data_IF_352641074163
#
_entry.id   IF_352641074163
#
_cell.length_a   1.000
_cell.length_b   1.000
_cell.length_c   1.000
_cell.angle_alpha   90.00
_cell.angle_beta   90.00
_cell.angle_gamma   90.00
#
_symmetry.space_group_name_H-M   'P 1'
#
loop_
_entity.id
_entity.type
_entity.pdbx_description
1 polymer ?
#
# COMPACT_ATOMS: atom_id res chain seq x y z
N UNK A 1 -85.33 20.18 -29.03
CA UNK A 1 -84.61 19.41 -29.44
C UNK A 1 -83.43 18.42 -29.07
N UNK A 2 -83.79 17.07 -29.28
CA UNK A 2 -83.14 15.71 -28.80
C UNK A 2 -81.78 15.89 -28.70
N UNK A 3 -81.20 15.20 -28.13
CA UNK A 3 -79.92 14.65 -27.74
C UNK A 3 -79.65 12.66 -28.30
N UNK A 4 -79.32 13.01 -29.03
CA UNK A 4 -78.74 11.69 -29.80
C UNK A 4 -77.64 10.56 -29.97
N UNK A 5 -77.53 9.42 -28.99
CA UNK A 5 -76.00 9.20 -28.77
C UNK A 5 -76.27 7.95 -29.63
N UNK A 6 -74.49 7.36 -30.29
CA UNK A 6 -74.28 6.42 -30.97
C UNK A 6 -73.40 5.36 -29.52
N UNK A 7 -73.04 4.13 -30.45
CA UNK A 7 -73.46 3.23 -29.99
C UNK A 7 -72.25 2.49 -29.47
N UNK A 8 -72.37 0.78 -28.63
CA UNK A 8 -72.04 0.18 -27.62
C UNK A 8 -71.00 -1.02 -28.99
N UNK A 9 -69.91 -1.17 -28.10
CA UNK A 9 -68.43 -2.21 -28.08
C UNK A 9 -68.15 -3.22 -29.17
N UNK A 10 -67.13 -3.56 -29.34
CA UNK A 10 -66.01 -4.62 -29.25
C UNK A 10 -65.07 -4.38 -29.52
N UNK A 11 -63.84 -5.28 -29.04
CA UNK A 11 -63.77 -6.08 -28.20
C UNK A 11 -61.90 -5.86 -27.58
N UNK A 12 -61.51 -5.74 -26.54
CA UNK A 12 -60.05 -5.64 -25.98
C UNK A 12 -59.74 -7.38 -25.79
N UNK A 13 -58.42 -7.15 -27.10
CA UNK A 13 -57.46 -8.22 -26.77
C UNK A 13 -56.01 -7.97 -25.82
N UNK A 14 -55.79 -9.10 -25.29
CA UNK A 14 -54.78 -9.41 -24.42
C UNK A 14 -53.63 -8.58 -24.23
N UNK A 15 -52.95 -7.65 -23.66
CA UNK A 15 -51.96 -7.23 -23.57
C UNK A 15 -50.59 -8.23 -22.80
N UNK A 16 -49.48 -8.47 -23.43
CA UNK A 16 -48.28 -9.32 -22.46
C UNK A 16 -47.78 -8.76 -21.85
N UNK A 17 -47.60 -9.90 -20.84
CA UNK A 17 -47.15 -9.40 -19.79
C UNK A 17 -45.26 -9.44 -19.86
N UNK A 18 -44.75 -8.96 -20.58
CA UNK A 18 -43.06 -8.84 -20.95
C UNK A 18 -42.65 -7.69 -21.38
N UNK A 19 -42.76 -6.87 -20.59
CA UNK A 19 -42.46 -5.60 -21.19
C UNK A 19 -41.40 -4.75 -20.25
N UNK A 20 -39.86 -4.91 -19.81
CA UNK A 20 -39.36 -4.44 -18.82
C UNK A 20 -39.12 -2.97 -20.12
N UNK A 21 -39.10 -1.49 -19.61
CA UNK A 21 -38.51 -0.88 -19.86
C UNK A 21 -37.05 -0.55 -19.96
N UNK A 22 -36.24 -0.35 -21.22
CA UNK A 22 -35.20 -0.06 -21.60
C UNK A 22 -34.85 1.34 -21.41
N UNK A 23 -34.43 1.64 -20.65
CA UNK A 23 -33.48 2.52 -20.11
C UNK A 23 -32.14 2.87 -20.85
N UNK A 24 -32.12 3.25 -22.02
CA UNK A 24 -31.15 4.12 -22.69
C UNK A 24 -31.07 5.20 -22.28
N UNK A 25 -29.72 5.09 -21.05
CA UNK A 25 -28.80 6.55 -21.07
C UNK A 25 -27.46 6.17 -21.74
N UNK A 26 -27.52 7.70 -22.50
CA UNK A 26 -26.27 7.78 -23.58
C UNK A 26 -25.09 8.53 -22.47
N UNK A 27 -24.47 7.09 -22.43
CA UNK A 27 -23.10 8.17 -21.99
C UNK A 27 -22.62 9.01 -22.93
N UNK A 28 -22.62 9.84 -22.58
CA UNK A 28 -21.50 11.21 -23.19
C UNK A 28 -20.40 11.53 -23.16
N UNK A 29 -18.98 10.74 -24.01
CA UNK A 29 -18.04 11.20 -24.22
C UNK A 29 -17.42 12.35 -24.25
N UNK A 30 -16.85 13.04 -23.55
CA UNK A 30 -16.50 14.69 -23.87
C UNK A 30 -15.45 14.50 -25.53
N UNK A 31 -16.01 15.29 -26.42
CA UNK A 31 -15.53 15.25 -27.32
C UNK A 31 -14.21 16.16 -27.34
N UNK A 32 -13.20 15.32 -28.64
CA UNK A 32 -11.75 15.30 -28.54
C UNK A 32 -11.32 16.66 -29.21
N UNK A 33 -10.42 17.14 -28.00
CA UNK A 33 -10.22 18.54 -28.29
C UNK A 33 -8.98 18.28 -29.86
N UNK A 34 -9.17 18.70 -30.82
CA UNK A 34 -8.28 18.85 -31.64
C UNK A 34 -7.23 19.78 -31.75
N UNK A 35 -5.96 19.62 -31.42
CA UNK A 35 -5.31 20.49 -31.04
C UNK A 35 -3.97 20.40 -32.51
N UNK A 36 -4.48 21.40 -33.24
CA UNK A 36 -3.24 21.48 -34.20
C UNK A 36 -2.08 21.79 -33.98
N UNK A 37 -1.15 21.30 -34.19
CA UNK A 37 0.15 21.89 -34.12
C UNK A 37 1.01 21.05 -35.51
N UNK A 38 1.17 22.25 -36.24
CA UNK A 38 2.30 22.67 -37.35
C UNK A 38 3.53 21.80 -36.83
N UNK A 39 3.53 21.00 -37.58
CA UNK A 39 5.19 20.39 -37.61
C UNK A 39 6.11 20.43 -38.95
N UNK A 40 7.11 21.87 -38.23
CA UNK A 40 8.38 21.54 -39.50
C UNK A 40 9.52 20.43 -38.85
N UNK A 41 10.06 19.82 -39.86
CA UNK A 41 11.19 19.32 -39.45
C UNK A 41 12.26 19.40 -38.80
N UNK A 42 13.13 19.32 -37.72
CA UNK A 42 14.07 19.70 -36.87
C UNK A 42 14.87 18.36 -36.62
N UNK A 43 15.67 17.71 -37.38
CA UNK A 43 16.30 16.37 -37.05
C UNK A 43 17.52 17.14 -36.11
N UNK A 44 17.53 16.68 -35.18
CA UNK A 44 19.03 16.56 -33.80
C UNK A 44 18.78 15.56 -33.07
N UNK A 45 20.27 15.51 -32.55
CA UNK A 45 20.71 13.95 -32.33
C UNK A 45 20.21 13.44 -31.23
N UNK A 46 20.41 11.86 -31.03
CA UNK A 46 20.17 11.23 -29.46
C UNK A 46 21.28 11.99 -28.51
N UNK A 47 20.91 12.72 -27.40
CA UNK A 47 21.39 12.49 -26.36
C UNK A 47 21.92 11.83 -25.65
N UNK A 48 23.36 10.96 -25.37
CA UNK A 48 24.01 10.41 -24.37
C UNK A 48 24.31 11.25 -23.34
N UNK A 49 24.24 11.79 -22.08
CA UNK A 49 24.67 11.82 -21.46
C UNK A 49 24.17 11.48 -19.94
N UNK A 50 24.93 11.70 -18.98
CA UNK A 50 24.61 10.96 -17.77
C UNK A 50 23.44 11.38 -16.45
N UNK A 51 23.15 10.45 -16.01
CA UNK A 51 21.97 10.69 -15.14
C UNK A 51 22.84 11.61 -14.07
N UNK A 52 22.04 12.90 -14.54
CA UNK A 52 22.31 13.74 -13.21
C UNK A 52 21.49 13.12 -11.62
N UNK A 53 22.27 12.70 -10.46
CA UNK A 53 22.18 12.74 -9.27
C UNK A 53 20.99 13.64 -8.48
N UNK A 54 19.95 12.79 -8.20
CA UNK A 54 19.09 13.03 -7.99
C UNK A 54 19.11 14.55 -7.06
N UNK A 55 18.52 15.94 -6.96
CA UNK A 55 18.09 16.77 -5.82
C UNK A 55 16.92 17.50 -5.84
N UNK A 56 15.82 16.74 -4.97
CA UNK A 56 15.69 16.95 -3.62
C UNK A 56 14.98 15.79 -3.22
N UNK A 57 15.12 15.23 -2.45
CA UNK A 57 14.60 14.31 -1.58
C UNK A 57 14.24 14.95 -0.04
N UNK A 58 15.16 15.73 -0.41
CA UNK A 58 15.11 17.22 1.06
C UNK A 58 14.33 17.07 1.52
N UNK A 59 13.15 17.52 0.91
CA UNK A 59 11.57 18.02 1.07
C UNK A 59 11.17 17.16 2.67
N UNK A 60 12.02 15.95 2.53
CA UNK A 60 10.91 15.04 4.11
C UNK A 60 12.04 15.27 4.82
N UNK A 61 13.24 15.23 4.83
CA UNK A 61 14.03 15.59 5.92
C UNK A 61 14.82 14.36 6.43
N UNK A 62 13.40 13.33 5.69
CA UNK A 62 14.13 11.81 6.51
C UNK A 62 15.39 11.16 6.19
N UNK A 63 15.55 9.65 6.77
CA UNK A 63 16.77 9.73 6.80
C UNK A 63 16.40 8.49 5.44
N UNK A 64 16.24 8.67 4.41
CA UNK A 64 16.08 8.34 3.25
C UNK A 64 17.24 8.32 1.95
N UNK A 65 17.65 7.43 1.91
CA UNK A 65 18.16 6.75 0.60
C UNK A 65 17.47 6.61 -0.63
N UNK A 66 17.43 7.32 -1.55
CA UNK A 66 17.19 7.28 -3.07
C UNK A 66 18.45 6.02 -3.89
N UNK A 67 17.93 4.65 -4.17
CA UNK A 67 18.98 4.22 -4.80
C UNK A 67 18.14 4.04 -6.42
N UNK A 68 18.78 3.99 -7.54
CA UNK A 68 18.76 3.56 -8.46
C UNK A 68 18.19 2.00 -8.89
N UNK A 69 16.80 2.02 -9.39
CA UNK A 69 16.87 0.22 -9.45
C UNK A 69 17.87 -0.52 -10.33
N UNK A 70 18.97 -0.11 -11.07
CA UNK A 70 19.77 -0.56 -11.89
C UNK A 70 20.58 -0.85 -10.78
N UNK A 71 21.32 0.12 -9.81
CA UNK A 71 22.24 -0.05 -8.74
C UNK A 71 22.03 -1.04 -7.64
N UNK A 72 20.63 -1.13 -7.42
CA UNK A 72 19.75 -1.67 -6.36
C UNK A 72 20.12 -3.46 -6.80
N UNK A 73 19.42 -3.27 -8.19
CA UNK A 73 19.95 -4.73 -8.70
C UNK A 73 21.20 -5.39 -8.62
N UNK A 74 21.71 -4.33 -9.18
CA UNK A 74 23.57 -4.60 -9.19
C UNK A 74 24.00 -5.43 -8.00
N UNK A 75 24.18 -4.50 -6.91
CA UNK A 75 24.42 -4.46 -5.04
C UNK A 75 23.41 -5.49 -4.46
N UNK A 76 22.06 -6.31 -5.34
CA UNK A 76 21.81 -7.18 -4.47
C UNK A 76 20.58 -6.50 -3.27
N UNK A 77 20.28 -5.53 -3.46
CA UNK A 77 19.33 -4.77 -2.20
C UNK A 77 17.77 -5.51 -2.64
N UNK A 78 17.57 -6.21 -3.19
CA UNK A 78 15.94 -6.83 -3.85
C UNK A 78 15.97 -8.02 -2.59
N UNK A 79 14.53 -8.15 -1.99
CA UNK A 79 14.56 -9.47 -1.41
C UNK A 79 14.53 -10.56 -2.30
N UNK A 80 14.96 -12.39 -2.18
CA UNK A 80 15.02 -13.08 -3.15
C UNK A 80 13.59 -12.84 -3.80
N UNK A 81 12.19 -13.34 -3.91
CA UNK A 81 11.22 -13.18 -4.08
C UNK A 81 10.59 -11.54 -5.05
N UNK A 82 11.27 -10.69 -4.24
CA UNK A 82 10.96 -9.46 -5.55
C UNK A 82 12.27 -9.06 -6.73
N UNK A 83 13.43 -9.82 -6.14
CA UNK A 83 14.10 -10.18 -7.85
C UNK A 83 13.79 -10.93 -8.40
N UNK A 84 13.13 -12.16 -8.29
CA UNK A 84 12.17 -13.31 -9.10
C UNK A 84 11.06 -12.55 -9.93
N UNK A 85 10.47 -11.73 -8.92
CA UNK A 85 9.68 -10.62 -9.46
C UNK A 85 9.85 -9.74 -10.49
N UNK A 86 10.90 -9.21 -10.57
CA UNK A 86 11.64 -8.22 -11.57
C UNK A 86 11.93 -9.11 -12.46
N UNK A 87 13.35 -9.96 -12.17
CA UNK A 87 13.51 -10.59 -13.45
C UNK A 87 12.92 -11.36 -14.09
N UNK A 88 11.53 -12.30 -13.45
CA UNK A 88 11.07 -13.04 -14.53
C UNK A 88 9.20 -12.85 -14.91
N UNK A 89 9.24 -11.58 -14.26
CA UNK A 89 7.57 -11.41 -14.56
C UNK A 89 7.76 -9.91 -14.78
N UNK A 90 8.33 -9.32 -14.32
CA UNK A 90 8.25 -7.21 -15.05
C UNK A 90 9.07 -7.32 -16.49
N UNK A 91 10.57 -7.76 -16.31
CA UNK A 91 11.03 -7.73 -17.60
C UNK A 91 10.48 -8.80 -18.77
N UNK A 92 9.21 -9.48 -18.43
CA UNK A 92 8.96 -10.20 -19.60
C UNK A 92 7.43 -9.11 -19.88
N UNK A 93 6.91 -8.53 -19.00
CA UNK A 93 6.13 -7.50 -19.05
C UNK A 93 6.99 -6.15 -20.39
N UNK A 94 7.67 -5.72 -19.73
CA UNK A 94 8.59 -4.95 -20.43
C UNK A 94 8.80 -4.97 -22.33
N UNK A 95 9.52 -6.45 -22.28
CA UNK A 95 9.33 -7.30 -23.18
C UNK A 95 8.27 -7.54 -24.38
N UNK A 96 7.07 -7.02 -23.50
CA UNK A 96 5.47 -7.26 -24.03
C UNK A 96 5.59 -9.03 -24.69
N UNK A 97 6.01 -10.09 -23.98
CA UNK A 97 5.90 -11.29 -24.14
C UNK A 97 4.76 -11.37 -23.24
N UNK A 98 3.86 -12.07 -23.75
CA UNK A 98 2.44 -12.79 -23.27
C UNK A 98 1.62 -11.85 -22.59
N UNK A 99 1.70 -10.71 -23.06
CA UNK A 99 0.61 -9.70 -22.80
C UNK A 99 -0.78 -9.16 -23.10
N UNK A 100 -0.10 -9.44 -24.37
CA UNK A 100 -1.57 -9.05 -25.48
C UNK A 100 -2.51 -10.43 -25.64
N UNK A 101 -3.82 -10.34 -25.00
CA UNK A 101 -4.99 -11.47 -25.33
C UNK A 101 -4.87 -11.71 -27.36
N UNK A 102 -4.60 -13.16 -27.12
CA UNK A 102 -4.42 -13.14 -28.69
C UNK A 102 -6.11 -12.53 -29.71
N UNK A 103 -7.23 -12.73 -29.10
CA UNK A 103 -8.28 -12.58 -29.57
C UNK A 103 -8.33 -10.97 -29.97
N UNK A 104 -7.45 -10.30 -29.94
CA UNK A 104 -7.69 -8.88 -29.83
C UNK A 104 -6.78 -8.43 -30.76
N UNK A 105 -6.27 -9.71 -31.75
CA UNK A 105 -5.14 -9.61 -32.79
C UNK A 105 -5.82 -8.70 -33.67
N UNK A 106 -6.85 -9.14 -34.34
CA UNK A 106 -7.85 -8.68 -35.16
C UNK A 106 -7.93 -6.98 -35.35
N UNK A 107 -8.68 -6.60 -34.27
CA UNK A 107 -8.99 -5.53 -33.64
C UNK A 107 -8.03 -4.69 -33.68
N UNK A 108 -7.04 -5.04 -33.12
CA UNK A 108 -5.42 -4.14 -33.33
C UNK A 108 -4.65 -3.51 -34.25
N UNK A 109 -4.97 -4.93 -35.29
CA UNK A 109 -4.45 -4.61 -37.07
C UNK A 109 -5.57 -3.62 -37.61
N UNK A 110 -7.14 -3.31 -36.89
CA UNK A 110 -7.44 -2.42 -38.10
C UNK A 110 -7.29 -0.61 -37.64
N UNK A 111 -6.68 -0.36 -36.38
CA UNK A 111 -6.63 0.37 -35.67
C UNK A 111 -5.72 1.89 -36.94
N UNK A 112 -6.03 2.84 -37.26
CA UNK A 112 -5.16 3.98 -38.12
C UNK A 112 -3.97 3.62 -37.84
N UNK A 113 -3.04 3.29 -37.00
CA UNK A 113 -2.00 3.31 -36.60
C UNK A 113 -1.79 1.55 -36.00
N UNK A 114 -1.67 0.27 -36.67
CA UNK A 114 -1.50 -0.66 -35.49
C UNK A 114 0.14 -0.89 -35.48
N UNK A 115 0.27 -1.31 -33.73
CA UNK A 115 1.04 -1.55 -33.41
C UNK A 115 2.00 -3.26 -34.03
N UNK A 116 3.28 -2.93 -34.06
CA UNK A 116 3.88 -4.00 -34.65
C UNK A 116 4.09 -4.89 -33.70
N UNK A 117 3.37 -5.75 -33.34
CA UNK A 117 3.43 -7.16 -32.96
C UNK A 117 3.95 -8.50 -33.54
N UNK A 118 4.55 -9.48 -32.68
CA UNK A 118 4.85 -10.70 -33.19
C UNK A 118 3.90 -11.76 -32.36
N UNK A 119 4.03 -13.16 -32.54
CA UNK A 119 3.27 -13.65 -31.90
C UNK A 119 3.63 -14.23 -30.52
N UNK A 120 4.94 -14.14 -30.00
CA UNK A 120 5.55 -14.07 -28.29
C UNK A 120 4.88 -12.75 -28.28
N UNK A 121 3.93 -12.15 -28.49
CA UNK A 121 3.22 -11.11 -27.50
C UNK A 121 2.07 -11.29 -27.17
N UNK A 122 1.38 -11.91 -27.63
CA UNK A 122 -0.18 -12.44 -27.66
C UNK A 122 0.12 -14.09 -26.97
N UNK A 123 -0.64 -13.37 -25.99
CA UNK A 123 -0.93 -15.24 -24.75
C UNK A 123 -2.75 -15.89 -25.12
N UNK A 124 -2.83 -16.74 -24.90
CA UNK A 124 -3.80 -17.46 -25.62
C UNK A 124 -5.18 -17.47 -24.58
N UNK A 125 -4.77 -16.33 -23.21
CA UNK A 125 -5.73 -16.61 -22.34
C UNK A 125 -6.90 -15.83 -22.93
N UNK A 126 -8.11 -16.16 -23.28
CA UNK A 126 -9.96 -15.98 -23.66
C UNK A 126 -10.20 -15.29 -21.85
N UNK A 127 -10.24 -14.45 -21.81
CA UNK A 127 -11.33 -14.18 -20.38
C UNK A 127 -12.68 -13.97 -21.02
N UNK A 128 -13.76 -14.68 -20.36
CA UNK A 128 -14.90 -14.57 -20.28
C UNK A 128 -15.50 -13.39 -20.34
N UNK A 129 -16.36 -13.37 -21.47
CA UNK A 129 -16.93 -11.20 -21.15
C UNK A 129 -17.72 -10.70 -19.76
N UNK A 130 -18.03 -12.02 -19.25
CA UNK A 130 -18.94 -12.03 -17.98
C UNK A 130 -18.05 -11.46 -16.82
N UNK A 131 -16.60 -12.19 -17.28
CA UNK A 131 -15.83 -12.02 -15.81
C UNK A 131 -15.26 -10.50 -16.01
N UNK A 132 -15.03 -10.04 -17.19
CA UNK A 132 -14.75 -8.38 -17.50
C UNK A 132 -15.72 -7.22 -17.26
N UNK A 133 -16.62 -8.02 -17.41
CA UNK A 133 -18.39 -7.37 -16.96
C UNK A 133 -18.45 -6.61 -15.35
N UNK A 134 -17.98 -8.16 -14.90
CA UNK A 134 -18.40 -8.28 -13.47
C UNK A 134 -17.04 -7.66 -12.98
N UNK A 135 -15.72 -7.88 -13.11
CA UNK A 135 -14.95 -6.20 -12.59
C UNK A 135 -14.68 -5.10 -13.00
N UNK A 136 -15.44 -4.74 -13.81
CA UNK A 136 -15.74 -3.01 -14.27
C UNK A 136 -17.31 -2.89 -13.41
N UNK A 137 -17.58 -3.70 -12.94
CA UNK A 137 -18.79 -3.46 -11.33
C UNK A 137 -18.16 -3.41 -10.48
N UNK A 138 -17.09 -3.64 -10.35
CA UNK A 138 -16.01 -3.70 -9.20
C UNK A 138 -15.65 -2.14 -9.07
N UNK A 139 -15.04 -2.65 -9.86
CA UNK A 139 -14.29 -0.86 -10.38
C UNK A 139 -14.78 0.28 -9.73
N UNK A 140 -16.58 0.27 -9.79
CA UNK A 140 -17.21 1.24 -9.29
C UNK A 140 -17.83 1.44 -7.78
N UNK A 141 -17.74 -0.03 -7.39
CA UNK A 141 -17.50 -0.14 -5.70
C UNK A 141 -16.04 0.27 -5.33
N UNK A 142 -14.75 -0.13 -5.77
CA UNK A 142 -13.79 0.71 -5.21
C UNK A 142 -13.81 1.87 -5.15
N UNK A 143 -14.03 2.70 -6.37
CA UNK A 143 -13.96 3.96 -6.54
C UNK A 143 -15.52 4.94 -5.32
N UNK A 144 -16.55 4.21 -5.01
CA UNK A 144 -17.62 4.96 -4.10
C UNK A 144 -16.83 4.17 -2.95
N UNK A 145 -16.13 3.42 -2.54
CA UNK A 145 -15.46 3.21 -1.03
C UNK A 145 -14.69 4.35 -0.67
N UNK A 146 -13.41 4.40 -2.15
CA UNK A 146 -12.27 5.64 -2.11
C UNK A 146 -12.65 7.00 -1.64
N UNK A 147 -13.92 7.11 -2.35
CA UNK A 147 -14.64 8.53 -1.86
C UNK A 147 -14.55 9.17 -0.62
N UNK A 148 -15.31 8.17 0.50
CA UNK A 148 -15.65 8.38 1.59
C UNK A 148 -14.51 8.01 2.97
N UNK A 149 -13.75 7.61 2.36
CA UNK A 149 -12.57 7.11 3.25
C UNK A 149 -11.04 7.27 2.69
N UNK A 150 -10.57 7.94 4.67
CA UNK A 150 -9.27 8.53 4.17
C UNK A 150 -8.36 7.85 5.29
N UNK A 151 -7.00 6.92 4.75
CA UNK A 151 -6.13 6.49 5.82
C UNK A 151 -5.55 7.27 6.24
N UNK A 152 -5.26 7.80 7.55
CA UNK A 152 -3.84 8.40 7.77
C UNK A 152 -3.41 7.45 8.71
N UNK A 153 -1.58 7.41 8.85
CA UNK A 153 -0.84 6.63 9.79
C UNK A 153 -0.88 7.00 10.89
N UNK A 154 -1.31 5.87 11.50
CA UNK A 154 -1.80 5.52 13.06
C UNK A 154 -0.96 4.16 13.33
N UNK A 155 -0.18 4.08 15.06
CA UNK A 155 -0.66 5.09 15.50
C UNK A 155 0.63 6.42 15.13
N UNK A 156 0.00 7.15 15.48
CA UNK A 156 0.93 8.43 15.49
C UNK A 156 2.34 8.71 15.68
N UNK A 157 3.09 7.85 16.46
CA UNK A 157 4.38 7.41 17.07
C UNK A 157 5.22 6.60 15.37
N UNK A 158 3.85 6.12 14.46
CA UNK A 158 4.71 5.69 13.21
C UNK A 158 5.14 6.14 12.43
N UNK A 159 4.66 7.91 12.58
CA UNK A 159 4.91 9.03 11.96
C UNK A 159 6.58 8.83 12.08
N UNK A 160 7.28 9.21 10.42
CA UNK A 160 8.43 9.20 10.58
C UNK A 160 9.10 10.31 11.39
N UNK A 161 10.46 10.23 11.40
CA UNK A 161 11.12 11.85 12.03
C UNK A 161 12.09 12.08 11.41
N UNK A 162 12.37 13.06 11.30
CA UNK A 162 12.67 14.10 9.54
C UNK A 162 14.19 14.36 10.17
N UNK A 163 15.62 14.39 10.04
CA UNK A 163 16.84 14.58 10.31
C UNK A 163 16.90 15.05 11.61
N UNK A 164 15.88 16.12 11.86
CA UNK A 164 15.93 16.92 13.38
C UNK A 164 15.51 16.25 14.69
N UNK A 165 14.98 15.32 14.17
CA UNK A 165 13.72 14.39 15.09
C UNK A 165 12.17 15.01 15.11
N UNK A 166 12.29 16.12 14.07
CA UNK A 166 10.93 16.41 14.50
C UNK A 166 9.79 15.84 13.54
N UNK A 167 8.48 15.56 13.47
CA UNK A 167 7.64 14.58 13.21
C UNK A 167 6.92 15.08 11.77
N UNK A 168 7.44 14.15 10.42
CA UNK A 168 7.09 14.87 8.52
C UNK A 168 5.59 15.20 9.27
N UNK A 169 5.21 15.79 8.16
CA UNK A 169 3.76 15.94 8.12
C UNK A 169 3.20 14.73 7.17
N UNK A 170 2.18 13.79 8.17
CA UNK A 170 1.88 12.75 7.65
C UNK A 170 0.47 13.55 6.35
N UNK A 171 0.80 12.50 5.18
CA UNK A 171 -0.04 12.61 4.37
C UNK A 171 -0.53 11.35 3.99
N UNK A 172 -1.78 11.15 3.05
CA UNK A 172 -2.45 9.86 2.94
C UNK A 172 -1.22 9.47 1.41
N UNK A 173 -1.84 7.81 1.53
CA UNK A 173 -1.66 7.55 -0.16
C UNK A 173 -3.35 6.94 -0.84
N UNK A 174 -3.64 7.12 -1.98
CA UNK A 174 -4.85 6.70 -2.54
C UNK A 174 -5.19 5.78 -2.67
N UNK A 175 -4.61 5.13 -2.90
CA UNK A 175 -5.35 3.72 -3.09
C UNK A 175 -4.58 2.79 -2.75
N UNK A 176 -4.60 1.49 -2.51
CA UNK A 176 -3.71 0.29 -2.39
C UNK A 176 -4.88 -1.10 -2.51
N UNK A 177 -3.44 -1.96 -3.20
CA UNK A 177 -3.92 -3.65 -3.48
C UNK A 177 -3.61 -3.90 -1.81
N UNK A 178 -4.24 -4.68 -1.37
CA UNK A 178 -4.18 -5.33 0.08
C UNK A 178 -4.34 -6.88 0.08
N UNK A 179 -3.92 -8.07 0.42
CA UNK A 179 -3.96 -9.38 0.71
C UNK A 179 -5.22 -9.66 1.57
N UNK A 180 -6.10 -10.51 0.49
CA UNK A 180 -7.09 -11.08 1.73
C UNK A 180 -6.83 -12.09 1.90
N UNK A 181 -6.70 -12.84 3.47
CA UNK A 181 -6.44 -14.21 3.98
C UNK A 181 -7.41 -14.13 5.29
N UNK A 182 -8.11 -14.71 5.13
CA UNK A 182 -9.09 -14.84 6.28
C UNK A 182 -8.77 -15.97 6.93
N UNK A 183 -8.01 -16.96 5.96
CA UNK A 183 -7.03 -18.08 6.87
C UNK A 183 -6.03 -17.62 7.51
N UNK A 184 -5.74 -16.69 8.12
CA UNK A 184 -4.05 -16.31 9.23
C UNK A 184 -5.34 -14.79 9.93
N UNK A 185 -6.34 -14.48 10.02
CA UNK A 185 -7.12 -13.83 10.81
C UNK A 185 -7.12 -14.00 12.04
N UNK A 186 -7.52 -15.48 12.76
CA UNK A 186 -7.44 -15.89 14.05
C UNK A 186 -5.70 -15.86 14.62
N UNK A 187 -4.56 -15.99 13.81
CA UNK A 187 -3.26 -16.14 14.26
C UNK A 187 -3.05 -14.36 14.04
N UNK A 188 -3.30 -13.77 13.47
CA UNK A 188 -3.02 -11.92 13.54
C UNK A 188 -3.85 -11.69 14.63
N UNK A 189 -5.15 -11.90 14.62
CA UNK A 189 -5.75 -11.17 16.09
C UNK A 189 -4.71 -11.41 17.32
N UNK A 190 -4.55 -12.50 17.61
CA UNK A 190 -3.57 -12.97 18.42
C UNK A 190 -2.25 -12.56 18.93
N UNK A 191 -1.27 -12.42 17.37
CA UNK A 191 -0.28 -11.57 17.12
C UNK A 191 -0.59 -10.00 17.36
N UNK A 192 -1.86 -9.33 17.26
CA UNK A 192 -2.09 -7.94 17.49
C UNK A 192 -2.44 -7.45 19.00
N UNK A 193 -2.96 -8.80 19.72
CA UNK A 193 -3.07 -8.99 21.28
C UNK A 193 -2.16 -8.89 21.95
N UNK A 194 -0.77 -9.46 21.78
CA UNK A 194 0.01 -9.69 22.10
C UNK A 194 1.32 -8.15 21.91
N UNK A 195 1.06 -7.61 20.59
CA UNK A 195 1.75 -6.36 20.28
C UNK A 195 0.82 -5.25 20.78
N UNK A 196 -0.33 -5.00 20.94
CA UNK A 196 -1.14 -3.90 21.05
C UNK A 196 -2.10 -3.92 22.24
N UNK A 197 -2.36 -2.87 23.16
CA UNK A 197 -2.94 -2.96 24.06
C UNK A 197 -4.29 -2.73 23.27
N UNK A 198 -5.77 -3.74 23.95
CA UNK A 198 -6.55 -3.59 23.84
C UNK A 198 -7.71 -2.72 24.01
N UNK A 199 -6.78 -1.38 24.63
CA UNK A 199 -7.53 0.38 24.76
C UNK A 199 -7.02 0.91 23.10
N UNK A 200 -5.88 0.31 22.29
CA UNK A 200 -6.12 1.00 21.15
C UNK A 200 -6.65 0.53 19.74
N UNK A 201 -6.97 1.01 18.86
CA UNK A 201 -7.30 0.17 17.54
C UNK A 201 -6.35 -0.62 17.14
N UNK A 202 -6.80 -1.99 16.81
CA UNK A 202 -6.05 -2.74 16.64
C UNK A 202 -5.68 -2.60 15.15
N UNK A 203 -4.62 -3.25 14.79
CA UNK A 203 -4.04 -3.16 13.34
C UNK A 203 -2.87 -3.93 12.84
N UNK A 204 -3.00 -4.97 11.85
CA UNK A 204 -2.10 -5.16 10.93
C UNK A 204 -1.42 -4.08 9.83
N UNK A 205 -1.82 -3.02 10.01
CA UNK A 205 -1.14 -1.79 9.01
C UNK A 205 -0.98 -0.83 9.88
N UNK A 206 -0.17 0.18 9.53
CA UNK A 206 0.11 1.41 10.27
C UNK A 206 -1.10 2.42 9.68
N UNK A 207 -2.33 1.68 9.76
CA UNK A 207 -3.66 2.69 9.78
C UNK A 207 -4.54 1.81 10.75
N UNK A 208 -5.36 2.53 11.53
CA UNK A 208 -6.75 2.34 12.15
C UNK A 208 -7.52 2.23 10.97
N UNK A 209 -7.97 2.60 9.64
CA UNK A 209 -8.76 2.47 8.74
C UNK A 209 -9.81 1.15 8.51
N UNK A 210 -10.83 1.42 9.01
CA UNK A 210 -11.43 -0.10 8.88
C UNK A 210 -11.65 -1.20 8.42
N UNK A 211 -11.83 -0.93 7.02
CA UNK A 211 -12.15 -2.08 5.81
C UNK A 211 -10.30 -2.79 6.20
N UNK A 212 -9.45 -1.11 6.11
CA UNK A 212 -7.81 -2.25 6.15
C UNK A 212 -7.20 -2.94 7.68
N UNK A 213 -7.77 -2.63 8.75
CA UNK A 213 -6.94 -3.01 9.91
C UNK A 213 -6.40 -4.30 9.91
N UNK A 214 -7.47 -5.58 9.17
CA UNK A 214 -7.08 -6.76 9.29
C UNK A 214 -6.87 -7.58 8.03
N UNK A 215 -6.64 -6.75 6.84
CA UNK A 215 -6.44 -6.67 5.51
C UNK A 215 -4.90 -6.32 5.18
N UNK A 216 -3.56 -7.00 5.19
CA UNK A 216 -2.44 -6.53 5.01
C UNK A 216 -2.52 -5.70 3.71
N UNK A 217 -1.57 -4.57 4.04
CA UNK A 217 -1.58 -3.67 2.67
C UNK A 217 -0.06 -4.37 1.85
N UNK A 218 -0.52 -4.19 0.43
CA UNK A 218 0.77 -5.40 -0.48
C UNK A 218 1.41 -4.21 -1.20
N UNK A 219 0.60 -3.79 -1.90
CA UNK A 219 1.14 -2.28 -2.73
C UNK A 219 0.38 -1.15 -1.97
N UNK A 220 1.12 0.23 -2.08
CA UNK A 220 0.86 1.44 -2.06
C UNK A 220 0.53 1.90 -2.96
N UNK A 221 -0.42 3.41 -3.90
CA UNK A 221 -0.43 3.55 -4.68
C UNK A 221 -0.74 5.20 -4.51
N UNK A 222 0.06 6.31 -4.69
CA UNK A 222 -0.04 7.37 -4.73
C UNK A 222 -0.43 7.96 -5.95
N UNK A 223 -1.25 9.15 -6.55
CA UNK A 223 -2.12 9.49 -7.38
C UNK A 223 -1.33 11.18 -7.82
N UNK A 224 -0.96 11.13 -9.20
CA UNK A 224 -0.79 12.78 -9.14
C UNK A 224 -1.31 13.11 -10.79
N UNK A 225 -1.93 15.05 -10.60
CA UNK A 225 -2.11 15.59 -12.06
C UNK A 225 -0.96 15.19 -12.71
N UNK A 226 -1.06 15.35 -13.93
CA UNK A 226 0.50 15.35 -14.97
C UNK A 226 1.09 16.68 -14.42
N UNK A 227 0.60 17.90 -13.93
CA UNK A 227 1.34 18.86 -13.99
C UNK A 227 1.93 19.12 -11.96
N UNK A 228 2.01 17.68 -11.31
CA UNK A 228 2.40 17.67 -10.10
C UNK A 228 3.39 17.49 -9.59
N UNK A 229 3.81 17.83 -8.31
CA UNK A 229 5.13 17.57 -8.18
C UNK A 229 5.67 15.99 -7.76
N UNK A 230 6.30 15.12 -9.05
CA UNK A 230 6.48 14.33 -8.66
C UNK A 230 7.44 13.84 -7.42
N UNK A 231 8.26 14.55 -7.08
CA UNK A 231 9.17 14.27 -6.52
C UNK A 231 8.69 14.74 -4.86
N UNK A 232 7.55 15.45 -4.46
CA UNK A 232 6.98 15.56 -3.19
C UNK A 232 5.79 14.28 -3.24
N UNK A 233 5.56 13.73 -4.57
CA UNK A 233 4.85 12.66 -4.07
C UNK A 233 5.74 11.13 -4.05
N UNK A 234 6.58 11.14 -3.91
CA UNK A 234 7.98 9.90 -4.17
C UNK A 234 8.26 10.26 -2.44
N UNK A 235 7.93 11.53 -2.05
CA UNK A 235 8.49 11.70 -0.98
C UNK A 235 7.62 11.31 0.07
N UNK A 236 5.67 11.21 0.07
CA UNK A 236 5.01 10.77 0.08
C UNK A 236 4.93 9.64 0.72
N UNK A 237 5.29 8.77 -0.47
CA UNK A 237 5.23 7.24 -0.59
C UNK A 237 6.60 6.83 0.37
N UNK A 238 7.19 7.68 0.23
CA UNK A 238 8.25 7.02 1.18
C UNK A 238 8.02 7.06 2.80
N UNK A 239 7.73 8.34 3.26
CA UNK A 239 7.07 8.38 4.56
C UNK A 239 5.89 7.50 5.27
N UNK A 240 5.17 6.80 4.10
CA UNK A 240 3.56 6.31 3.95
C UNK A 240 4.70 4.70 4.25
N UNK A 241 5.44 4.40 3.28
CA UNK A 241 6.59 2.92 3.25
C UNK A 241 7.11 2.96 4.46
N UNK A 242 8.07 3.89 4.81
CA UNK A 242 8.53 3.96 6.40
C UNK A 242 7.53 3.81 7.57
N UNK A 243 6.57 4.38 7.66
CA UNK A 243 5.76 3.80 8.59
C UNK A 243 4.90 2.37 8.80
N UNK A 244 5.04 2.15 7.58
CA UNK A 244 4.74 0.22 6.76
C UNK A 244 5.36 -0.63 7.26
N UNK A 245 6.65 -0.33 6.84
CA UNK A 245 7.66 -1.65 7.60
C UNK A 245 8.00 -0.94 8.92
N UNK A 246 8.39 0.11 9.48
CA UNK A 246 8.20 0.12 11.32
C UNK A 246 7.08 -0.41 11.67
N UNK A 247 5.43 -0.61 10.85
CA UNK A 247 4.69 -1.63 11.92
C UNK A 247 4.86 -2.69 11.62
N UNK A 248 5.19 -3.72 10.42
CA UNK A 248 5.65 -4.61 10.64
C UNK A 248 6.76 -4.97 11.19
N UNK A 249 7.94 -3.76 11.76
CA UNK A 249 9.16 -4.73 12.29
C UNK A 249 8.53 -4.36 13.60
N UNK A 250 7.18 -4.08 14.52
CA UNK A 250 6.90 -3.80 15.58
C UNK A 250 6.00 -4.60 15.80
N UNK A 251 5.18 -5.53 14.84
CA UNK A 251 4.70 -6.94 14.67
C UNK A 251 5.41 -8.11 15.06
N UNK A 252 6.81 -8.07 14.53
CA UNK A 252 7.54 -9.20 14.88
C UNK A 252 9.09 -8.85 15.14
N UNK A 253 9.26 -8.40 16.66
CA UNK A 253 10.75 -7.20 16.40
C UNK A 253 11.77 -8.65 16.44
N UNK A 254 12.68 -8.35 15.69
CA UNK A 254 13.59 -9.14 15.19
C UNK A 254 13.95 -9.98 14.22
N UNK A 255 12.59 -9.81 13.08
CA UNK A 255 12.13 -10.26 11.47
C UNK A 255 12.91 -8.77 10.67
N UNK A 256 13.58 -8.82 9.83
CA UNK A 256 13.25 -8.33 8.78
C UNK A 256 11.97 -7.77 7.77
N UNK A 257 11.35 -6.80 7.99
CA UNK A 257 10.35 -6.49 6.90
C UNK A 257 10.49 -7.07 5.79
N UNK A 258 9.95 -7.23 4.97
CA UNK A 258 9.91 -7.54 3.27
C UNK A 258 10.41 -6.06 2.94
N UNK A 259 10.59 -5.89 1.53
CA UNK A 259 10.57 -5.15 0.53
C UNK A 259 9.20 -4.25 -0.12
N UNK A 260 8.86 -3.75 0.33
CA UNK A 260 7.52 -3.41 -0.27
C UNK A 260 7.58 -2.46 -1.59
N UNK A 261 6.72 -3.17 -2.61
CA UNK A 261 6.23 -2.18 -3.32
C UNK A 261 5.53 -1.08 -3.75
N UNK A 262 5.49 0.36 -4.34
CA UNK A 262 4.69 1.37 -4.02
C UNK A 262 4.50 2.11 -5.81
N UNK A 263 3.91 2.16 -5.85
CA UNK A 263 3.26 3.10 -7.51
C UNK A 263 3.02 4.48 -7.08
N UNK A 264 3.81 5.08 -8.12
CA UNK A 264 3.61 6.43 -8.29
C UNK A 264 3.04 6.27 -9.94
N UNK A 265 1.36 7.00 -9.78
CA UNK A 265 0.54 7.32 -11.13
C UNK A 265 0.42 8.56 -11.65
N UNK A 266 1.29 9.43 -12.39
CA UNK A 266 1.49 10.79 -12.87
C UNK A 266 0.55 10.89 -14.07
N UNK A 267 -0.52 11.03 -14.19
CA UNK A 267 -0.98 11.48 -14.88
C UNK A 267 -1.80 10.02 -15.74
N UNK A 268 -0.92 9.99 -16.86
CA UNK A 268 -0.66 8.37 -17.63
C UNK A 268 0.01 7.57 -17.19
N UNK A 269 0.80 8.01 -16.79
CA UNK A 269 2.48 7.12 -16.56
C UNK A 269 2.36 6.54 -14.76
N UNK A 270 2.56 5.30 -15.26
CA UNK A 270 2.62 4.26 -13.90
C UNK A 270 4.15 4.03 -13.56
N UNK A 271 4.86 4.39 -12.74
CA UNK A 271 6.05 4.36 -12.44
C UNK A 271 6.14 3.11 -11.20
N UNK A 272 6.70 2.26 -10.62
CA UNK A 272 7.06 1.01 -9.92
C UNK A 272 8.69 1.63 -8.69
N UNK A 273 8.01 1.69 -7.47
CA UNK A 273 9.16 2.02 -6.60
C UNK A 273 9.22 0.76 -5.75
N UNK A 274 10.15 0.67 -5.12
CA UNK A 274 10.31 -0.14 -3.47
C UNK A 274 10.86 0.46 -2.43
N UNK A 275 10.23 -0.13 -1.61
CA UNK A 275 10.64 0.50 0.02
C UNK A 275 11.35 -0.61 0.84
N UNK A 276 12.31 -0.28 1.71
CA UNK A 276 13.16 -1.32 2.64
C UNK A 276 14.11 -0.86 3.54
N UNK A 277 13.55 -1.48 4.63
CA UNK A 277 14.83 -1.20 5.70
C UNK A 277 15.96 -1.16 5.56
N UNK A 278 16.87 -0.29 5.62
CA UNK A 278 18.50 -0.47 5.33
C UNK A 278 19.03 -1.45 6.29
N UNK A 279 20.27 -1.95 6.12
CA UNK A 279 20.72 -2.83 6.17
C UNK A 279 21.61 -2.31 7.43
N UNK A 280 22.47 -1.13 7.44
CA UNK A 280 23.38 -0.70 8.09
C UNK A 280 22.75 0.96 8.52
N UNK A 281 22.49 0.73 9.61
CA UNK A 281 21.85 2.08 10.48
C UNK A 281 21.18 2.07 11.66
N UNK A 282 21.15 3.29 12.32
CA UNK A 282 20.41 3.06 14.00
C UNK A 282 18.61 2.84 12.98
N UNK A 283 18.26 2.41 13.86
CA UNK A 283 16.48 1.66 13.92
C UNK A 283 15.76 3.01 12.76
N UNK A 284 15.28 2.92 12.09
CA UNK A 284 14.49 3.61 11.45
C UNK A 284 15.32 4.36 9.71
N UNK A 285 16.37 3.54 9.68
CA UNK A 285 16.92 3.97 8.19
C UNK A 285 15.90 3.25 6.78
N UNK A 286 15.13 3.99 6.30
CA UNK A 286 14.71 3.20 5.16
C UNK A 286 15.61 3.41 3.24
N UNK A 287 15.12 2.73 2.94
CA UNK A 287 15.62 3.17 0.98
C UNK A 287 14.69 2.88 0.51
N UNK A 288 14.50 3.89 -0.79
CA UNK A 288 13.88 3.97 -1.60
C UNK A 288 14.36 3.63 -3.09
N UNK A 289 13.79 2.62 -3.63
CA UNK A 289 14.81 1.86 -4.70
C UNK A 289 13.54 1.85 -5.86
N UNK A 290 14.47 2.72 -7.12
CA UNK A 290 13.60 2.62 -8.26
C UNK A 290 13.84 3.47 -9.12
N UNK A 291 13.51 4.34 -10.02
CA UNK A 291 11.84 3.68 -10.69
C UNK A 291 11.95 2.74 -11.60
N UNK A 292 11.25 2.04 -11.90
CA UNK A 292 10.65 1.08 -13.20
C UNK A 292 9.63 1.24 -13.85
N UNK A 293 9.81 1.49 -15.44
CA UNK A 293 8.25 2.15 -15.79
C UNK A 293 7.19 0.98 -16.26
N UNK A 294 6.05 0.59 -15.22
CA UNK A 294 5.79 -0.55 -15.00
C UNK A 294 4.85 -0.30 -16.50
N UNK A 295 4.12 0.83 -17.24
CA UNK A 295 3.41 1.03 -18.18
C UNK A 295 2.61 2.85 -18.27
N UNK A 296 1.88 2.70 -19.29
CA UNK A 296 1.13 3.95 -19.00
C UNK A 296 -0.31 3.66 -19.93
N UNK A 297 -0.84 4.14 -20.36
CA UNK A 297 -2.18 4.24 -20.66
C UNK A 297 -2.56 4.93 -21.93
N UNK A 298 -1.45 5.25 -22.73
CA UNK A 298 -1.26 5.87 -23.90
C UNK A 298 -2.01 5.32 -25.29
N UNK A 299 -1.88 3.70 -25.05
CA UNK A 299 -2.24 2.76 -25.96
C UNK A 299 -2.28 1.76 -25.10
N UNK A 300 -3.53 1.15 -26.06
CA UNK A 300 -3.88 -0.55 -25.55
C UNK A 300 -3.07 -0.93 -25.32
N UNK A 301 -1.64 -1.25 -26.20
CA UNK A 301 -0.74 -2.37 -25.53
C UNK A 301 0.05 -1.94 -24.45
N UNK A 302 0.28 -0.91 -24.38
CA UNK A 302 0.63 -0.04 -23.05
C UNK A 302 -0.47 -0.40 -22.44
N UNK A 303 -1.87 -0.73 -22.21
CA UNK A 303 -2.56 -1.21 -21.01
C UNK A 303 -2.40 -1.94 -21.11
N UNK A 304 -2.39 -3.49 -21.48
CA UNK A 304 -2.44 -4.44 -21.44
C UNK A 304 -0.88 -4.50 -21.01
N UNK A 305 -0.14 -4.46 -21.19
CA UNK A 305 1.60 -4.16 -20.77
C UNK A 305 1.61 -3.65 -19.17
N UNK A 306 0.84 -2.76 -18.51
CA UNK A 306 0.10 -1.94 -17.13
C UNK A 306 -0.14 -3.08 -16.60
N UNK A 307 -1.63 -3.71 -17.18
CA UNK A 307 -1.97 -5.12 -16.53
C UNK A 307 -1.35 -6.31 -16.21
N UNK A 308 -0.73 -6.44 -17.28
CA UNK A 308 0.14 -7.49 -16.77
C UNK A 308 1.18 -6.91 -15.75
N UNK A 309 1.73 -6.12 -15.59
CA UNK A 309 2.76 -5.88 -14.22
C UNK A 309 1.65 -5.67 -12.78
N UNK A 310 0.66 -4.77 -13.13
CA UNK A 310 -0.24 -5.14 -11.80
C UNK A 310 -0.69 -6.25 -11.46
N UNK A 311 -1.18 -7.52 -12.03
CA UNK A 311 -0.89 -8.73 -12.06
C UNK A 311 0.14 -9.23 -11.24
N UNK A 312 1.36 -9.32 -11.80
CA UNK A 312 3.14 -9.95 -11.57
C UNK A 312 2.60 -9.21 -10.00
N UNK A 313 2.86 -8.24 -9.69
CA UNK A 313 2.08 -7.46 -8.23
C UNK A 313 1.76 -8.31 -7.46
N UNK A 314 0.06 -8.52 -7.79
CA UNK A 314 -0.79 -9.13 -7.29
C UNK A 314 -0.16 -10.89 -7.11
N UNK A 315 0.19 -11.54 -8.28
CA UNK A 315 0.77 -12.45 -7.78
C UNK A 315 1.78 -12.92 -6.49
N UNK A 316 2.88 -12.14 -6.65
CA UNK A 316 3.76 -11.59 -5.84
C UNK A 316 2.77 -11.53 -4.10
N UNK A 317 1.81 -10.68 -4.02
CA UNK A 317 1.41 -10.30 -3.04
C UNK A 317 0.52 -12.22 -2.47
N UNK A 318 -0.16 -12.79 -3.05
CA UNK A 318 -0.47 -13.93 -2.65
C UNK A 318 0.35 -14.94 -2.68
N UNK A 319 1.99 -14.59 -2.87
CA UNK A 319 2.76 -15.64 -3.05
C UNK A 319 4.07 -15.72 -1.92
N UNK A 320 4.58 -14.59 -2.41
CA UNK A 320 5.70 -14.19 -1.43
C UNK A 320 5.50 -13.60 0.05
N UNK A 321 4.61 -12.23 -0.34
CA UNK A 321 4.27 -11.88 0.85
C UNK A 321 3.14 -12.30 1.56
N UNK A 322 2.61 -13.06 1.32
CA UNK A 322 0.90 -14.48 1.75
C UNK A 322 1.95 -15.09 2.46
N UNK A 323 3.26 -15.65 1.78
CA UNK A 323 4.21 -16.31 2.58
C UNK A 323 4.99 -16.00 3.97
N UNK A 324 5.55 -14.88 3.90
CA UNK A 324 6.12 -13.64 4.86
C UNK A 324 5.20 -13.53 6.21
N UNK A 325 3.97 -13.43 5.82
CA UNK A 325 2.76 -13.33 6.43
C UNK A 325 2.53 -14.42 7.48
N UNK A 326 2.21 -15.89 7.09
CA UNK A 326 2.46 -16.97 7.40
C UNK A 326 3.52 -17.00 8.12
N UNK A 327 4.91 -17.42 7.80
CA UNK A 327 5.80 -17.35 8.76
C UNK A 327 5.46 -16.69 10.31
N UNK A 328 5.27 -14.75 9.60
CA UNK A 328 5.21 -14.21 10.90
C UNK A 328 4.81 -14.56 11.62
N UNK A 329 2.83 -15.07 11.99
CA UNK A 329 2.18 -15.33 12.35
C UNK A 329 2.13 -16.61 13.12
N UNK A 330 2.91 -17.54 12.67
CA UNK A 330 3.13 -18.93 12.79
C UNK A 330 4.21 -19.04 14.02
N UNK A 331 5.18 -18.17 14.23
CA UNK A 331 6.04 -17.89 15.22
C UNK A 331 5.69 -17.17 16.21
N UNK A 332 4.43 -16.55 16.33
CA UNK A 332 3.80 -15.48 17.26
C UNK A 332 3.66 -16.64 18.21
N UNK A 333 2.63 -17.26 17.29
CA UNK A 333 2.02 -18.65 18.32
C UNK A 333 2.78 -19.16 18.90
N UNK A 334 3.55 -19.82 18.14
CA UNK A 334 5.07 -20.93 19.37
C UNK A 334 5.21 -20.15 20.26
N UNK A 335 5.53 -18.77 20.41
CA UNK A 335 6.50 -17.69 21.72
C UNK A 335 5.26 -17.53 22.61
N UNK A 336 3.70 -17.43 22.14
CA UNK A 336 2.86 -17.74 23.86
C UNK A 336 2.69 -19.01 23.80
N UNK A 337 2.80 -19.60 23.51
CA UNK A 337 2.75 -21.48 23.97
C UNK A 337 3.96 -21.92 24.70
N UNK A 338 4.57 -20.87 24.69
CA UNK A 338 6.01 -21.30 25.57
C UNK A 338 6.95 -20.59 26.81
N UNK A 339 5.73 -19.55 27.21
CA UNK A 339 5.54 -18.91 28.88
C UNK A 339 4.94 -19.94 29.70
N UNK A 340 5.98 -20.09 30.34
CA UNK A 340 5.45 -21.19 31.96
C UNK A 340 4.11 -20.43 32.16
N UNK A 341 3.23 -21.35 32.43
CA UNK A 341 2.38 -21.24 33.40
C UNK A 341 2.69 -21.01 34.73
N UNK A 342 3.09 -19.72 35.78
CA UNK A 342 3.45 -19.76 36.93
C UNK A 342 2.29 -19.98 37.72
N UNK A 343 2.30 -20.89 38.29
CA UNK A 343 1.51 -21.62 39.32
C UNK A 343 0.89 -20.90 40.19
N UNK A 344 -0.71 -20.72 39.76
CA UNK A 344 -1.81 -19.73 40.51
C UNK A 344 -2.01 -21.16 41.56
N UNK A 345 -1.14 -21.05 42.87
CA UNK A 345 -1.67 -21.40 44.15
C UNK A 345 -2.77 -21.42 44.50
N UNK A 346 -3.47 -22.17 44.27
CA UNK A 346 -5.02 -22.15 45.31
C UNK A 346 -4.36 -22.21 46.66
N UNK A 347 -4.88 -21.58 47.98
CA UNK A 347 -5.11 -21.98 49.08
C UNK A 347 -6.12 -21.67 49.51
N UNK A 348 -6.95 -22.28 50.01
CA UNK A 348 -8.05 -21.61 50.65
C UNK A 348 -8.45 -22.13 52.01
N UNK A 349 -8.73 -20.81 52.67
CA UNK A 349 -9.49 -21.36 54.10
C UNK A 349 -10.31 -19.83 54.40
N UNK A 350 -11.55 -19.85 54.86
CA UNK A 350 -12.13 -19.90 55.71
C UNK A 350 -12.35 -18.50 56.23
N UNK A 351 -13.22 -17.31 56.31
CA UNK A 351 -13.71 -15.65 57.09
C UNK A 351 -13.86 -16.49 58.71
N UNK A 352 -14.57 -15.73 58.88
CA UNK A 352 -15.73 -14.32 58.80
C UNK A 352 -15.19 -13.49 59.86
N UNK A 353 -15.89 -12.07 59.66
CA UNK A 353 -16.18 -11.18 60.65
C UNK A 353 -15.26 -10.31 61.67
N UNK A 354 -14.79 -9.04 61.44
CA UNK A 354 -15.62 -7.93 61.83
C UNK A 354 -14.58 -6.34 62.08
N UNK A 355 -15.57 -5.39 62.13
CA UNK A 355 -14.58 -4.19 61.93
C UNK A 355 -15.46 -3.75 63.42
N UNK A 356 -15.12 -2.56 64.01
CA UNK A 356 -14.59 -1.05 63.71
C UNK A 356 -13.62 -0.92 65.12
N UNK A 357 -13.20 0.71 65.13
CA UNK A 357 -12.98 2.11 63.96
C UNK A 357 -11.94 2.77 65.15
N UNK A 358 -11.64 3.63 64.29
CA UNK A 358 -11.08 5.33 64.92
C UNK A 358 -9.75 5.63 64.88
N UNK A 359 -9.23 6.54 64.70
CA UNK A 359 -8.66 7.73 65.17
C UNK A 359 -7.22 8.24 64.83
N UNK A 360 -7.20 9.22 64.03
CA UNK A 360 -6.48 10.87 64.78
C UNK A 360 -5.09 11.06 64.21
N UNK A 361 -4.61 11.47 63.02
CA UNK A 361 -3.77 12.87 63.31
C UNK A 361 -2.28 12.60 64.21
N UNK A 362 -1.53 13.10 63.82
CA UNK A 362 -0.51 13.88 64.18
C UNK A 362 0.87 14.23 62.73
N UNK A 363 0.59 15.40 62.71
CA UNK A 363 1.79 15.88 62.35
C UNK A 363 3.34 15.60 63.30
N UNK A 364 4.41 15.85 62.59
CA UNK A 364 5.19 17.42 62.24
C UNK A 364 6.81 16.83 61.72
N UNK A 365 7.20 17.75 60.96
CA UNK A 365 8.73 18.60 61.02
C UNK A 365 9.90 17.69 60.92
N UNK A 366 10.48 17.89 59.86
CA UNK A 366 11.36 17.82 59.37
C UNK A 366 12.61 19.67 60.30
N UNK A 367 13.70 19.15 60.45
CA UNK A 367 14.79 20.33 59.84
C UNK A 367 16.16 19.90 59.21
N UNK A 368 16.08 20.29 57.40
CA UNK A 368 17.31 21.35 57.14
C UNK A 368 18.51 21.59 57.89
N UNK A 369 19.76 21.86 56.74
CA UNK A 369 20.37 22.69 57.15
C UNK A 369 22.16 21.97 56.65
N UNK A 370 22.55 22.22 55.25
CA UNK A 370 23.81 22.65 54.86
C UNK A 370 25.18 21.82 54.96
N UNK A 371 25.79 21.24 53.86
CA UNK A 371 27.42 21.66 53.71
C UNK A 371 28.13 22.26 54.86
N UNK A 372 29.35 21.70 54.89
CA UNK A 372 29.98 22.72 53.17
C UNK A 372 31.26 21.68 52.77
N UNK A 373 31.74 22.28 51.27
CA UNK A 373 32.36 21.48 50.62
C UNK A 373 33.77 21.72 51.66
N UNK A 374 34.98 20.96 51.04
CA UNK A 374 36.27 21.62 50.72
C UNK A 374 37.32 20.13 50.43
N UNK A 375 37.66 20.86 49.02
CA UNK A 375 39.35 20.38 48.54
C UNK A 375 40.13 19.16 48.64
N UNK A 376 40.60 18.82 47.39
CA UNK A 376 41.78 18.25 46.84
C UNK A 376 42.02 16.61 47.22
N UNK A 377 42.10 15.83 45.81
CA UNK A 377 44.23 15.71 45.41
C UNK A 377 43.69 14.89 44.36
N UNK A 378 44.31 15.06 43.47
CA UNK A 378 44.81 14.33 42.61
C UNK A 378 45.45 13.11 42.81
N UNK A 379 45.74 12.03 42.14
CA UNK A 379 46.71 11.23 41.56
C UNK A 379 46.53 10.75 39.99
N UNK A 380 47.85 10.66 39.44
CA UNK A 380 47.79 10.18 37.87
C UNK A 380 47.96 8.25 38.36
N UNK A 381 47.76 7.83 37.21
CA UNK A 381 48.64 6.47 36.50
C UNK A 381 48.55 6.06 35.06
N UNK A 382 49.75 6.04 34.45
CA UNK A 382 49.73 5.82 33.07
C UNK A 382 49.28 3.97 33.12
N UNK A 383 49.66 3.29 32.19
CA UNK A 383 49.58 2.51 30.88
C UNK A 383 50.75 1.59 31.85
N UNK A 384 50.11 0.29 31.66
CA UNK A 384 51.21 -0.41 30.69
C UNK A 384 49.86 -1.10 29.77
#
# INVERSE_FOLDING_TARGET
>A
MSAQAPPRKRARKSSDPDSTPRLTRSLQYPAAIQSHSHSQPRSQPRSTSPVKSIPDLKATNLRLAYIPLSDALDDGLLDAGLHRLYTNELLECEMLTGVVPRPTRDCLDTLHRPPRLRDHNFRDDARPALDVQLELRDVREIEQRSLDTEAHIFPKDLVPRDSQGLLTESKLVDYCIFLRCPQLEPALLAALSAEQPLSVPQSANHTALVPLRYQPIAVSIETKTPSGNDDYARAQLAVWGSAHLERLRRLRRGARPPTLPLLLVSGVDWDLYFVRAADDGPAGGVQMLGSHRLGDTKSVVSIYKLLAGLRALARWAETEYREWWRELLAQTTTRNMSLPLAAVGGDGSSGPDSAPPDGADAETTLPDGRDPETTTATSHLSAD
#
